data_IF_754091465046
#
_entry.id   IF_754091465046
#
_cell.length_a   1.000
_cell.length_b   1.000
_cell.length_c   1.000
_cell.angle_alpha   90.00
_cell.angle_beta   90.00
_cell.angle_gamma   90.00
#
_symmetry.space_group_name_H-M   'P 1'
#
loop_
_entity.id
_entity.type
_entity.pdbx_description
1 polymer ?
#
# COMPACT_ATOMS: atom_id res chain seq x y z
N UNK A 1 -25.63 7.05 11.49
CA UNK A 1 -24.60 7.69 12.65
C UNK A 1 -22.90 8.13 11.94
N UNK A 2 -23.05 9.46 11.86
CA UNK A 2 -22.24 10.18 10.64
C UNK A 2 -21.07 9.61 11.21
N UNK A 3 -20.03 8.47 10.70
CA UNK A 3 -18.65 8.71 11.22
C UNK A 3 -18.07 9.81 11.19
N UNK A 4 -17.44 10.67 12.26
CA UNK A 4 -16.50 11.66 12.48
C UNK A 4 -14.87 11.53 11.77
N UNK A 5 -14.51 11.26 10.65
CA UNK A 5 -14.05 10.93 10.01
C UNK A 5 -12.41 12.21 10.23
N UNK A 6 -11.65 12.03 11.05
CA UNK A 6 -10.58 13.17 11.34
C UNK A 6 -9.67 12.92 10.74
N UNK A 7 -9.36 13.79 9.17
CA UNK A 7 -8.56 13.73 8.25
C UNK A 7 -7.15 13.17 9.20
N UNK A 8 -6.08 12.52 8.87
CA UNK A 8 -5.23 12.19 8.81
C UNK A 8 -4.51 13.14 9.06
N UNK A 9 -3.24 13.20 10.20
CA UNK A 9 -2.65 14.22 10.96
C UNK A 9 -1.71 15.31 9.61
N UNK A 10 -1.31 16.66 9.85
CA UNK A 10 -0.71 17.18 9.22
C UNK A 10 0.51 16.69 8.35
N UNK A 11 1.12 15.80 9.31
CA UNK A 11 2.56 15.16 9.08
C UNK A 11 2.48 13.65 8.78
N UNK A 12 1.35 12.92 8.78
CA UNK A 12 0.88 11.87 8.53
C UNK A 12 1.38 10.73 7.32
N UNK A 13 2.07 10.06 7.15
CA UNK A 13 2.48 9.49 5.79
C UNK A 13 1.15 8.51 5.52
N UNK A 14 1.37 8.53 4.37
CA UNK A 14 0.20 7.49 3.32
C UNK A 14 0.79 6.56 2.32
N UNK A 15 1.02 4.90 2.54
CA UNK A 15 1.21 4.52 1.76
C UNK A 15 0.02 4.49 0.78
N UNK A 16 0.37 4.54 -0.77
CA UNK A 16 -0.82 4.37 -1.59
C UNK A 16 -0.37 3.30 -2.18
N UNK A 17 -1.24 2.21 -2.34
CA UNK A 17 -1.09 1.30 -3.15
C UNK A 17 -2.49 1.15 -4.30
N UNK A 18 -1.85 0.55 -5.66
CA UNK A 18 -2.98 0.73 -6.95
C UNK A 18 -3.18 -0.95 -7.76
N UNK A 19 -4.04 -0.82 -8.63
CA UNK A 19 -3.89 -1.66 -9.50
C UNK A 19 -5.24 -1.85 -10.32
N UNK A 20 -5.05 -2.08 -11.63
CA UNK A 20 -6.24 -1.92 -12.94
C UNK A 20 -6.79 -3.49 -12.31
N UNK A 21 -8.21 -3.17 -12.41
CA UNK A 21 -8.84 -4.55 -12.37
C UNK A 21 -9.07 -5.26 -13.44
N UNK A 22 -8.37 -5.04 -14.32
CA UNK A 22 -8.22 -6.30 -15.76
C UNK A 22 -6.97 -6.58 -15.98
N UNK A 23 -6.02 -6.09 -14.78
CA UNK A 23 -4.37 -6.27 -14.79
C UNK A 23 -4.23 -7.70 -14.44
N UNK A 24 -3.48 -7.97 -15.51
CA UNK A 24 -3.14 -10.00 -15.31
C UNK A 24 -2.36 -10.36 -14.20
N UNK A 25 -1.40 -9.38 -13.82
CA UNK A 25 -0.29 -9.52 -12.25
C UNK A 25 -1.22 -8.84 -11.24
N UNK A 26 -0.68 -9.73 -10.19
CA UNK A 26 -1.18 -9.61 -9.30
C UNK A 26 -0.53 -8.45 -8.46
N UNK A 27 0.43 -7.77 -9.19
CA UNK A 27 1.43 -6.79 -8.63
C UNK A 27 0.99 -5.41 -8.17
N UNK A 28 0.85 -5.03 -6.65
CA UNK A 28 0.35 -3.67 -6.43
C UNK A 28 1.54 -2.36 -6.91
N UNK A 29 1.30 -1.36 -7.79
CA UNK A 29 2.15 0.16 -7.60
C UNK A 29 1.70 0.80 -6.44
N UNK A 30 2.85 1.30 -6.27
CA UNK A 30 2.79 2.05 -4.78
C UNK A 30 3.71 3.05 -4.77
N UNK A 31 3.05 4.26 -4.04
CA UNK A 31 4.00 5.30 -3.35
C UNK A 31 3.62 5.52 -2.00
N UNK A 32 4.70 5.99 -1.68
CA UNK A 32 4.42 6.52 -0.15
C UNK A 32 5.00 8.34 0.07
N UNK A 33 4.37 8.75 0.89
CA UNK A 33 4.25 10.23 0.69
C UNK A 33 3.29 10.75 2.39
N UNK A 34 4.10 12.58 2.30
CA UNK A 34 3.46 12.59 3.58
C UNK A 34 1.76 13.30 2.92
N UNK A 35 0.78 12.90 3.47
CA UNK A 35 -0.44 13.38 3.79
C UNK A 35 -0.67 15.22 2.83
N UNK A 36 -0.01 15.92 3.64
CA UNK A 36 -0.19 17.07 3.42
C UNK A 36 0.63 17.86 2.21
N UNK A 37 1.81 17.08 1.96
CA UNK A 37 2.96 18.21 1.71
C UNK A 37 3.12 17.32 -0.22
N UNK A 38 2.51 16.18 0.07
CA UNK A 38 2.66 15.18 -0.94
C UNK A 38 4.33 14.71 -1.39
N UNK A 39 5.39 15.48 -0.25
CA UNK A 39 6.65 14.57 -0.41
C UNK A 39 6.88 13.75 -0.19
N UNK A 40 7.56 12.92 -0.78
CA UNK A 40 8.01 12.00 -1.40
C UNK A 40 8.47 11.12 -0.09
N UNK A 41 8.25 10.19 0.26
CA UNK A 41 8.96 9.45 1.50
C UNK A 41 10.45 8.61 1.22
N UNK A 42 10.08 8.08 -0.55
CA UNK A 42 10.87 7.29 -0.64
C UNK A 42 12.58 8.05 -1.03
N UNK A 43 13.52 7.49 -0.36
CA UNK A 43 14.74 8.02 -0.65
C UNK A 43 15.55 7.76 -2.30
N UNK A 44 15.45 8.88 -2.81
CA UNK A 44 16.20 8.71 -4.28
C UNK A 44 17.47 8.51 -4.39
N UNK A 45 18.64 8.80 -3.59
CA UNK A 45 19.90 9.31 -2.94
C UNK A 45 20.67 7.97 -2.50
N UNK A 46 21.40 7.92 -1.74
CA UNK A 46 22.49 7.58 -0.44
C UNK A 46 22.05 6.01 0.03
N UNK A 47 23.52 6.38 1.06
CA UNK A 47 23.07 4.88 2.22
C UNK A 47 21.72 4.61 1.92
N UNK A 48 20.82 5.37 2.00
CA UNK A 48 19.15 4.70 1.93
C UNK A 48 18.46 4.61 0.70
N UNK A 49 19.17 5.03 -0.32
CA UNK A 49 18.47 4.15 -1.77
C UNK A 49 17.43 3.46 -1.42
N UNK A 50 16.50 3.83 -2.10
CA UNK A 50 15.25 2.69 -2.28
C UNK A 50 14.54 2.85 -1.04
N UNK A 51 14.47 3.07 0.19
CA UNK A 51 14.00 2.96 1.44
C UNK A 51 12.72 4.13 1.16
N UNK A 52 11.86 3.87 1.93
CA UNK A 52 10.80 4.48 2.20
C UNK A 52 11.17 5.38 3.67
N UNK A 53 11.37 6.25 4.21
CA UNK A 53 11.79 6.70 5.20
C UNK A 53 10.95 7.45 6.54
N UNK A 54 10.93 6.85 7.62
CA UNK A 54 9.97 7.46 8.66
C UNK A 54 10.71 7.72 10.19
N UNK A 55 10.03 8.08 11.08
CA UNK A 55 10.74 8.87 11.87
C UNK A 55 9.43 7.78 13.41
N UNK A 56 10.42 7.89 14.19
CA UNK A 56 9.30 7.38 16.08
C UNK A 56 8.26 8.38 15.88
N UNK A 57 7.51 7.72 16.15
CA UNK A 57 5.85 8.59 16.29
C UNK A 57 5.42 8.93 15.23
N UNK A 58 5.96 8.59 13.95
CA UNK A 58 5.36 8.82 12.77
C UNK A 58 3.90 7.81 13.07
N UNK A 59 2.48 8.59 12.12
CA UNK A 59 1.40 7.61 11.95
C UNK A 59 2.05 7.06 10.37
N UNK A 60 1.31 6.33 10.05
CA UNK A 60 1.15 5.88 8.62
C UNK A 60 -0.17 5.00 8.53
N UNK A 61 -1.07 5.75 6.95
CA UNK A 61 -2.01 4.93 6.98
C UNK A 61 -1.95 4.25 5.27
N UNK A 62 -2.92 3.29 4.92
CA UNK A 62 -2.66 3.20 3.49
C UNK A 62 -3.96 3.61 3.03
N UNK A 63 -3.93 3.63 1.42
CA UNK A 63 -4.56 4.07 0.46
C UNK A 63 -4.93 2.69 -0.51
N UNK A 64 -5.84 2.56 -0.83
CA UNK A 64 -6.02 1.91 -1.75
C UNK A 64 -7.08 2.16 -2.99
N UNK A 65 -6.47 2.23 -4.25
CA UNK A 65 -6.78 2.43 -5.51
C UNK A 65 -7.08 1.26 -6.20
N UNK A 66 -8.43 0.78 -6.85
CA UNK A 66 -8.88 0.01 -7.98
C UNK A 66 -9.01 0.93 -9.27
N UNK A 67 -8.82 0.83 -10.03
CA UNK A 67 -8.90 1.41 -11.73
C UNK A 67 -9.68 0.48 -12.44
N UNK A 68 -10.29 1.07 -13.43
CA UNK A 68 -11.16 0.05 -14.28
C UNK A 68 -11.79 1.28 -15.14
N UNK A 69 -12.67 0.34 -16.01
CA UNK A 69 -12.96 1.24 -17.44
C UNK A 69 -14.58 1.68 -16.74
N UNK A 70 -14.81 2.83 -16.69
CA UNK A 70 -15.66 3.87 -16.58
C UNK A 70 -17.34 2.98 -16.87
N UNK A 71 -18.24 2.89 -16.00
CA UNK A 71 -19.46 1.93 -16.46
C UNK A 71 -19.16 0.42 -16.44
N UNK A 72 -17.76 0.07 -16.36
CA UNK A 72 -17.77 -0.97 -16.36
C UNK A 72 -17.57 -1.77 -14.85
N UNK A 73 -16.48 -0.52 -14.04
CA UNK A 73 -15.73 -0.58 -11.94
C UNK A 73 -17.09 -0.20 -11.25
N UNK A 74 -17.77 -1.00 -10.64
CA UNK A 74 -18.87 -0.57 -9.64
C UNK A 74 -18.24 -0.37 -8.40
N UNK A 75 -17.72 -1.41 -7.52
CA UNK A 75 -17.05 -1.30 -6.72
C UNK A 75 -15.88 -2.20 -6.68
N UNK A 76 -15.17 -1.64 -5.41
CA UNK A 76 -13.99 -2.62 -4.89
C UNK A 76 -14.08 -2.84 -3.42
N UNK A 77 -13.75 -4.19 -2.68
CA UNK A 77 -13.99 -4.14 -1.56
C UNK A 77 -13.15 -4.80 -0.79
N UNK A 78 -12.02 -4.35 0.24
CA UNK A 78 -10.76 -4.84 1.10
C UNK A 78 -11.67 -5.58 1.72
N UNK A 79 -11.08 -7.46 1.83
CA UNK A 79 -11.43 -8.05 2.54
C UNK A 79 -10.83 -8.40 3.67
N UNK A 80 -9.06 -8.36 3.28
CA UNK A 80 -8.06 -8.62 4.05
C UNK A 80 -7.15 -7.47 3.29
N UNK A 81 -6.42 -6.82 4.67
CA UNK A 81 -5.63 -5.96 4.12
C UNK A 81 -3.88 -6.63 5.63
N UNK A 82 -2.79 -7.46 4.91
CA UNK A 82 -1.94 -7.72 6.03
C UNK A 82 -0.75 -7.20 5.42
N UNK A 83 0.08 -6.31 6.69
CA UNK A 83 1.66 -5.77 6.18
C UNK A 83 2.75 -6.63 6.76
N UNK A 84 3.81 -6.86 5.84
CA UNK A 84 4.71 -7.54 6.21
C UNK A 84 5.86 -7.04 6.23
N UNK A 85 6.54 -7.44 7.29
CA UNK A 85 8.02 -6.69 7.27
C UNK A 85 9.24 -7.59 7.81
N UNK A 86 9.83 -7.14 6.92
CA UNK A 86 11.36 -8.33 7.37
C UNK A 86 12.89 -7.49 7.84
N UNK A 87 13.50 -7.39 8.74
CA UNK A 87 14.43 -6.65 9.89
C UNK A 87 15.76 -6.94 8.67
N UNK A 88 16.60 -6.05 7.90
CA UNK A 88 17.75 -6.48 7.81
C UNK A 88 18.65 -6.58 8.62
N UNK A 89 19.13 -7.76 8.63
CA UNK A 89 20.53 -8.48 9.54
C UNK A 89 21.69 -7.35 9.35
N UNK A 90 22.39 -6.49 9.94
CA UNK A 90 23.53 -5.98 10.20
C UNK A 90 24.47 -6.69 11.29
N UNK A 91 25.20 -7.62 10.73
CA UNK A 91 26.02 -8.19 11.79
C UNK A 91 25.74 -8.46 13.10
N UNK A 92 26.25 -7.72 13.86
CA UNK A 92 25.81 -7.65 15.63
C UNK A 92 24.59 -7.24 16.00
N UNK A 93 23.79 -6.37 15.33
CA UNK A 93 22.49 -5.93 15.19
C UNK A 93 21.23 -5.93 14.64
N UNK A 94 20.79 -7.14 15.96
CA UNK A 94 18.88 -7.66 15.11
C UNK A 94 18.26 -5.98 15.36
N UNK A 95 17.36 -5.44 14.47
CA UNK A 95 16.68 -5.14 14.51
C UNK A 95 14.94 -5.63 14.91
N UNK A 96 14.64 -4.53 15.21
CA UNK A 96 12.78 -5.59 15.90
C UNK A 96 12.37 -5.91 14.61
N UNK A 97 10.88 -7.07 14.51
CA UNK A 97 10.51 -7.61 13.92
C UNK A 97 9.45 -6.71 12.61
N UNK A 98 9.15 -5.31 12.99
CA UNK A 98 8.59 -4.56 12.43
C UNK A 98 9.25 -3.12 13.13
N UNK A 99 8.59 -1.80 11.93
CA UNK A 99 8.75 -0.71 12.38
C UNK A 99 7.82 -0.10 13.45
N UNK A 100 6.53 -1.14 13.47
CA UNK A 100 5.36 -0.63 13.96
C UNK A 100 5.32 -1.79 15.09
N UNK A 101 6.07 -2.68 15.09
CA UNK A 101 5.79 -3.60 16.36
C UNK A 101 7.73 -3.85 16.67
N UNK A 102 7.47 -4.25 18.07
CA UNK A 102 8.73 -4.94 18.57
C UNK A 102 8.89 -6.49 18.78
N UNK A 103 7.54 -7.09 18.70
CA UNK A 103 6.81 -8.89 18.78
C UNK A 103 6.42 -9.68 17.47
N UNK A 104 5.81 -8.61 16.42
CA UNK A 104 5.26 -8.95 15.03
C UNK A 104 6.32 -8.28 14.10
N UNK A 105 6.75 -9.34 12.76
CA UNK A 105 6.65 -8.92 11.54
C UNK A 105 5.21 -8.62 11.13
N UNK A 106 4.24 -9.25 10.92
CA UNK A 106 3.06 -8.72 10.61
C UNK A 106 2.06 -7.66 11.28
N UNK A 107 1.21 -7.22 10.55
CA UNK A 107 0.41 -6.35 11.06
C UNK A 107 -0.82 -5.84 10.30
N UNK A 108 -1.88 -6.16 10.84
CA UNK A 108 -3.17 -6.15 9.87
C UNK A 108 -3.41 -4.89 9.81
N UNK A 109 -3.78 -4.02 8.32
CA UNK A 109 -4.56 -2.50 8.38
C UNK A 109 -6.10 -3.36 8.11
N UNK A 110 -6.66 -2.90 9.15
CA UNK A 110 -8.16 -3.11 9.90
C UNK A 110 -9.15 -1.68 9.53
N UNK A 111 -10.33 -1.87 9.55
CA UNK A 111 -11.26 -0.84 9.32
C UNK A 111 -10.96 0.28 8.15
N UNK A 112 -11.74 -0.16 7.20
CA UNK A 112 -11.74 0.74 5.82
C UNK A 112 -12.57 1.45 5.40
N UNK A 113 -12.40 2.48 4.99
CA UNK A 113 -13.31 3.67 4.64
C UNK A 113 -14.52 2.65 3.16
N UNK A 114 -15.99 3.14 3.53
CA UNK A 114 -16.37 2.39 2.03
C UNK A 114 -16.07 3.11 0.76
N UNK A 115 -15.63 2.08 -0.13
CA UNK A 115 -15.10 2.59 -1.41
C UNK A 115 -15.75 3.68 -1.51
N UNK A 116 -15.25 4.94 -2.27
CA UNK A 116 -15.98 5.42 -3.08
C UNK A 116 -15.28 5.36 -4.53
N UNK A 117 -15.92 5.71 -5.47
CA UNK A 117 -15.77 5.95 -7.09
C UNK A 117 -15.82 7.51 -7.13
N UNK A 118 -14.59 7.42 -7.93
CA UNK A 118 -14.00 8.40 -8.38
C UNK A 118 -13.92 8.59 -10.38
N UNK A 119 -13.77 9.86 -10.43
CA UNK A 119 -13.83 9.90 -12.12
C UNK A 119 -12.36 9.83 -12.18
N UNK A 120 -11.19 8.92 -13.07
CA UNK A 120 -10.08 9.29 -12.98
C UNK A 120 -9.79 10.61 -13.93
N UNK A 121 -8.40 10.75 -13.70
CA UNK A 121 -7.78 11.28 -14.41
C UNK A 121 -7.58 11.38 -16.20
N UNK A 122 -7.43 9.77 -16.13
CA UNK A 122 -7.37 9.10 -17.80
C UNK A 122 -9.08 9.42 -18.41
N UNK A 123 -9.45 9.52 -19.08
CA UNK A 123 -11.41 9.97 -19.96
C UNK A 123 -11.25 8.38 -20.16
N UNK A 124 -12.54 8.13 -19.51
CA UNK A 124 -13.13 6.81 -19.88
C UNK A 124 -12.52 5.59 -18.76
N UNK A 125 -11.74 6.36 -17.53
CA UNK A 125 -11.54 5.65 -16.29
C UNK A 125 -12.05 5.66 -15.06
N UNK A 126 -12.61 4.83 -13.98
CA UNK A 126 -12.99 5.42 -12.84
C UNK A 126 -12.16 4.47 -11.80
N UNK A 127 -11.52 5.32 -10.90
CA UNK A 127 -11.07 4.60 -9.38
C UNK A 127 -12.03 4.36 -8.67
N UNK A 128 -11.80 3.23 -7.88
CA UNK A 128 -12.32 2.36 -6.37
C UNK A 128 -11.57 3.12 -5.36
N UNK A 129 -11.54 3.96 -4.63
CA UNK A 129 -10.86 4.36 -3.24
C UNK A 129 -11.18 4.07 -2.25
N UNK A 130 -10.19 3.75 -1.22
CA UNK A 130 -10.35 3.34 0.06
C UNK A 130 -8.95 3.45 0.83
N UNK A 131 -9.87 4.22 1.82
CA UNK A 131 -8.17 4.63 2.86
C UNK A 131 -8.68 3.72 4.37
N UNK A 132 -8.03 3.29 5.21
CA UNK A 132 -7.88 2.87 6.16
C UNK A 132 -8.14 4.05 7.19
N UNK A 133 -8.85 3.37 8.23
CA UNK A 133 -9.37 4.60 9.30
C UNK A 133 -8.75 4.69 10.24
N UNK A 134 -7.68 3.36 10.91
CA UNK A 134 -6.78 3.22 11.60
C UNK A 134 -5.09 3.41 11.42
N UNK A 135 -4.35 4.40 11.47
CA UNK A 135 -3.02 4.64 11.24
C UNK A 135 -2.18 3.74 12.03
N UNK A 136 -1.42 3.09 11.58
CA UNK A 136 0.23 2.41 11.91
C UNK A 136 0.87 3.73 12.58
N UNK A 137 1.12 3.35 13.91
CA UNK A 137 1.97 4.53 14.73
C UNK A 137 3.67 3.25 14.24
N UNK A 138 4.50 4.28 13.92
CA UNK A 138 5.86 4.10 14.28
C UNK A 138 6.56 4.30 15.29
N UNK A 139 6.72 2.84 15.78
CA UNK A 139 7.43 2.76 17.57
C UNK A 139 8.91 2.09 18.17
N UNK A 140 9.56 2.21 16.42
CA UNK A 140 10.89 1.87 16.37
C UNK A 140 11.75 3.53 16.43
N UNK A 141 12.87 3.59 17.03
CA UNK A 141 13.73 4.88 16.78
C UNK A 141 14.85 4.66 15.54
N UNK A 142 15.13 2.96 15.29
CA UNK A 142 16.74 2.91 14.09
C UNK A 142 15.95 1.40 14.17
N UNK A 143 16.78 1.14 12.38
CA UNK A 143 16.78 0.01 12.17
C UNK A 143 15.77 0.40 10.44
N UNK A 144 16.36 -0.95 9.75
CA UNK A 144 16.10 -1.32 8.13
C UNK A 144 15.13 -2.42 8.35
N UNK A 145 13.91 -2.02 7.54
CA UNK A 145 13.03 -3.64 7.09
C UNK A 145 12.60 -3.52 5.76
N UNK A 146 12.35 -4.47 4.65
CA UNK A 146 11.76 -4.28 3.66
C UNK A 146 10.50 -4.63 4.13
N UNK A 147 9.79 -3.98 3.20
CA UNK A 147 8.18 -3.64 4.05
C UNK A 147 7.20 -4.24 2.46
N UNK A 148 6.60 -5.22 2.80
CA UNK A 148 5.29 -5.56 1.73
C UNK A 148 3.73 -5.83 2.48
N UNK A 149 3.15 -5.54 1.31
CA UNK A 149 1.40 -5.73 1.39
C UNK A 149 0.92 -6.70 0.75
N UNK A 150 0.52 -7.40 1.24
CA UNK A 150 -0.79 -8.47 0.85
C UNK A 150 -2.23 -7.92 0.74
N UNK A 151 -2.92 -7.98 -0.54
CA UNK A 151 -3.82 -7.30 0.05
C UNK A 151 -5.18 -8.29 -0.79
N UNK A 152 -6.33 -8.54 -0.23
CA UNK A 152 -7.55 -9.03 -0.68
C UNK A 152 -8.56 -8.51 -1.13
N UNK A 153 -8.53 -8.23 -2.13
CA UNK A 153 -10.36 -7.51 -2.83
C UNK A 153 -11.12 -8.38 -3.57
N UNK A 154 -12.50 -8.15 -3.08
CA UNK A 154 -13.63 -8.58 -3.91
C UNK A 154 -13.40 -7.23 -4.81
N UNK A 155 -13.64 -7.61 -6.32
CA UNK A 155 -14.10 -6.45 -7.48
C UNK A 155 -15.31 -6.68 -7.81
N UNK A 156 -16.28 -5.76 -7.80
CA UNK A 156 -17.71 -5.64 -8.57
C UNK A 156 -17.47 -4.90 -9.88
N UNK A 157 -17.79 -5.86 -10.91
CA UNK A 157 -17.85 -4.71 -12.09
C UNK A 157 -19.13 -5.67 -13.39
N UNK A 158 -19.49 -4.57 -14.38
CA UNK A 158 -20.88 -4.80 -15.40
C UNK A 158 -19.74 -6.00 -16.25
N UNK A 159 -20.28 -6.83 -16.32
CA UNK A 159 -20.61 -7.50 -18.12
C UNK A 159 -21.59 -7.25 -18.56
N UNK A 160 -21.25 -7.84 -20.08
CA UNK A 160 -22.58 -8.39 -20.60
C UNK A 160 -23.38 -9.24 -19.93
N UNK A 161 -23.09 -9.90 -19.19
CA UNK A 161 -23.90 -10.78 -18.25
C UNK A 161 -24.72 -10.43 -17.31
N UNK A 162 -24.36 -9.51 -16.80
CA UNK A 162 -24.62 -8.63 -15.84
C UNK A 162 -23.37 -8.26 -14.75
N UNK A 163 -23.91 -7.72 -13.74
CA UNK A 163 -22.94 -7.68 -12.27
C UNK A 163 -22.19 -8.68 -12.06
N UNK A 164 -20.91 -8.84 -11.86
CA UNK A 164 -20.40 -10.39 -11.31
C UNK A 164 -19.26 -9.48 -10.41
N UNK A 165 -18.84 -10.83 -9.44
CA UNK A 165 -17.92 -10.11 -8.46
C UNK A 165 -16.82 -11.61 -8.53
N UNK A 166 -15.67 -11.47 -8.42
CA UNK A 166 -14.68 -11.98 -8.38
C UNK A 166 -13.46 -11.19 -6.85
N UNK A 167 -12.77 -12.36 -6.51
CA UNK A 167 -12.47 -12.38 -5.31
C UNK A 167 -10.61 -12.41 -6.09
N UNK A 168 -9.48 -11.43 -5.69
CA UNK A 168 -8.14 -11.03 -6.00
C UNK A 168 -7.53 -10.96 -4.87
N UNK A 169 -6.36 -11.18 -5.30
CA UNK A 169 -5.15 -11.07 -4.41
C UNK A 169 -4.17 -10.54 -5.03
N UNK A 170 -3.68 -9.77 -4.34
CA UNK A 170 -2.73 -8.02 -5.12
C UNK A 170 -1.38 -8.28 -3.88
N UNK A 171 0.16 -7.79 -4.44
CA UNK A 171 0.73 -7.73 -2.88
C UNK A 171 1.62 -7.00 -3.83
N UNK A 172 2.44 -6.01 -2.79
CA UNK A 172 3.96 -5.42 -3.24
C UNK A 172 4.81 -6.42 -2.40
N UNK A 173 5.39 -6.76 -2.94
CA UNK A 173 7.01 -7.09 -2.25
C UNK A 173 8.24 -6.65 -3.01
N UNK A 174 8.65 -5.34 -2.90
CA UNK A 174 9.81 -4.75 -3.71
C UNK A 174 11.21 -5.57 -3.16
N UNK A 175 11.57 -6.62 -4.03
CA UNK A 175 12.57 -7.06 -4.44
C UNK A 175 13.59 -5.76 -5.30
N UNK A 176 14.22 -4.88 -5.00
CA UNK A 176 15.48 -4.38 -5.63
C UNK A 176 16.69 -5.12 -6.17
N UNK A 177 16.55 -5.36 -7.75
CA UNK A 177 17.71 -5.62 -8.03
C UNK A 177 18.66 -4.36 -8.64
N UNK A 178 20.18 -4.34 -8.43
CA UNK A 178 21.03 -4.28 -8.86
C UNK A 178 21.96 -5.11 -10.16
N UNK A 179 21.57 -4.49 -11.05
CA UNK A 179 22.41 -4.99 -12.16
C UNK A 179 21.75 -4.04 -13.55
N UNK A 180 22.58 -4.92 -14.64
CA UNK A 180 22.52 -3.78 -16.01
C UNK A 180 20.85 -5.23 -16.67
N UNK A 181 19.85 -5.49 -16.33
CA UNK A 181 19.16 -6.02 -16.64
C UNK A 181 19.50 -7.93 -17.65
N UNK A 182 20.75 -8.18 -17.33
CA UNK A 182 21.45 -9.21 -17.78
C UNK A 182 21.63 -10.56 -17.30
N UNK A 183 21.22 -11.37 -17.13
CA UNK A 183 20.90 -12.93 -16.30
C UNK A 183 22.67 -13.24 -15.87
N UNK A 184 22.85 -13.49 -14.76
CA UNK A 184 24.48 -13.85 -14.49
C UNK A 184 24.82 -14.61 -14.93
N UNK A 185 25.94 -14.39 -15.15
CA UNK A 185 27.37 -15.52 -16.12
C UNK A 185 27.37 -16.64 -15.49
N UNK A 186 27.06 -18.01 -16.13
CA UNK A 186 27.22 -19.46 -15.83
C UNK A 186 28.81 -19.06 -15.51
#
# INVERSE_FOLDING_TARGET
MSVNITPPAADAAIIRVSFDIDQVSSDLLWQAAVAKTHRDLYSPVGRYAGAVHFREGDTVSVEVTGFGRSGTLLSTNILDAMLYTVPHTSGERFSAPSPFSSVRATTPIEQWQPARIEHDREPGFSASVQHSLTPLTVVQDDGRWKLSLILTVVIERLTKAGPQQEIRVFSFDPEAEVGSGTEPPV
#
